data_IF_891752502231
#
_entry.id   IF_891752502231
#
_cell.length_a   1.000
_cell.length_b   1.000
_cell.length_c   1.000
_cell.angle_alpha   90.00
_cell.angle_beta   90.00
_cell.angle_gamma   90.00
#
_symmetry.space_group_name_H-M   'P 1'
#
loop_
_entity.id
_entity.type
_entity.pdbx_description
1 polymer ?
#
# COMPACT_ATOMS: atom_id res chain seq x y z
N UNK A 1 18.71 -8.44 -3.63
CA UNK A 1 17.87 -8.07 -3.59
C UNK A 1 16.83 -7.89 -1.75
N UNK A 2 16.05 -6.85 -2.25
CA UNK A 2 15.06 -6.08 -1.28
C UNK A 2 13.64 -7.26 -0.33
N UNK A 3 14.18 -8.46 0.21
CA UNK A 3 12.53 -8.41 0.93
C UNK A 3 11.69 -7.18 1.69
N UNK A 4 10.79 -7.12 1.22
CA UNK A 4 9.74 -6.34 1.68
C UNK A 4 8.48 -6.80 2.54
N UNK A 5 8.60 -6.69 3.52
CA UNK A 5 8.37 -6.55 4.86
C UNK A 5 7.05 -6.28 4.76
N UNK A 6 5.43 -6.69 5.42
CA UNK A 6 4.16 -6.01 5.47
C UNK A 6 4.54 -4.34 5.95
N UNK A 7 5.16 -4.46 7.35
CA UNK A 7 5.39 -3.64 8.03
C UNK A 7 5.94 -2.70 7.27
N UNK A 8 7.06 -2.70 6.25
CA UNK A 8 8.11 -1.72 5.32
C UNK A 8 6.82 -1.42 4.34
N UNK A 9 5.91 -1.76 3.86
CA UNK A 9 4.97 -2.09 2.96
C UNK A 9 3.73 -0.68 3.60
N UNK A 10 4.21 -1.00 4.94
CA UNK A 10 2.59 -0.15 5.67
C UNK A 10 3.08 1.12 6.01
N UNK A 11 4.28 1.60 6.46
CA UNK A 11 5.20 2.06 6.91
C UNK A 11 5.39 3.13 5.57
N UNK A 12 5.43 2.73 4.55
CA UNK A 12 5.57 3.38 3.00
C UNK A 12 4.28 4.62 2.81
N UNK A 13 3.19 3.18 2.92
CA UNK A 13 1.69 3.74 2.71
C UNK A 13 1.35 5.06 3.64
N UNK A 14 1.52 4.80 5.11
CA UNK A 14 1.25 5.67 5.80
C UNK A 14 2.43 7.29 5.53
N UNK A 15 3.36 6.75 5.83
CA UNK A 15 4.81 8.67 5.28
C UNK A 15 3.70 8.84 3.99
N UNK A 16 3.60 8.27 2.72
CA UNK A 16 3.38 8.91 1.57
C UNK A 16 2.20 9.53 1.78
N UNK A 17 0.87 9.26 2.59
CA UNK A 17 -0.02 9.82 3.10
C UNK A 17 -0.39 10.06 4.00
N UNK A 18 0.78 10.83 4.51
CA UNK A 18 0.95 11.76 6.16
C UNK A 18 -0.07 12.90 6.41
N UNK A 19 0.11 13.52 5.11
CA UNK A 19 -0.64 15.01 5.01
C UNK A 19 -1.96 14.92 4.98
N UNK A 20 -2.86 13.98 4.66
CA UNK A 20 -4.62 13.73 4.41
C UNK A 20 -4.65 13.07 5.53
N UNK A 21 -3.99 12.42 6.32
CA UNK A 21 -3.92 11.52 7.43
C UNK A 21 -4.34 12.43 8.79
N UNK A 22 -3.38 13.41 8.68
CA UNK A 22 -3.02 14.40 9.42
C UNK A 22 -4.19 15.46 9.58
N UNK A 23 -4.85 16.03 8.47
CA UNK A 23 -5.95 16.77 7.85
C UNK A 23 -7.37 16.26 8.28
N UNK A 24 -7.10 14.83 8.61
CA UNK A 24 -8.39 14.49 9.09
C UNK A 24 -8.42 14.14 11.03
N UNK A 25 -7.37 14.88 11.41
CA UNK A 25 -6.83 14.70 12.78
C UNK A 25 -6.31 13.21 13.45
N UNK A 26 -6.01 12.33 12.28
CA UNK A 26 -5.66 11.00 12.39
C UNK A 26 -4.02 10.75 13.09
N UNK A 27 -3.45 10.50 13.51
CA UNK A 27 -2.49 10.02 13.68
C UNK A 27 -1.69 8.85 12.80
N UNK A 28 -0.84 9.01 11.76
CA UNK A 28 -0.58 7.80 10.77
C UNK A 28 0.02 6.64 11.32
N UNK A 29 0.76 6.59 12.22
CA UNK A 29 1.44 5.73 13.26
C UNK A 29 0.09 4.45 13.75
N UNK A 30 -0.81 4.88 14.17
CA UNK A 30 -1.78 4.08 14.99
C UNK A 30 -3.03 3.38 13.89
N UNK A 31 -2.58 3.92 12.86
CA UNK A 31 -3.87 3.55 11.90
C UNK A 31 -3.74 1.64 11.76
N UNK A 32 -5.02 1.00 12.37
CA UNK A 32 -5.59 -0.08 12.54
C UNK A 32 -5.10 -0.81 10.76
N UNK A 33 -4.95 -2.20 10.66
CA UNK A 33 -4.78 -2.94 9.50
C UNK A 33 -5.99 -2.74 8.48
N UNK A 34 -7.35 -3.03 9.04
CA UNK A 34 -8.16 -2.58 8.55
C UNK A 34 -9.46 -1.35 8.37
N UNK A 35 -8.30 -0.62 8.42
CA UNK A 35 -8.27 1.30 7.94
C UNK A 35 -8.32 1.10 6.44
N UNK A 36 -9.45 1.44 6.06
CA UNK A 36 -10.05 1.82 4.43
C UNK A 36 -9.51 2.97 4.21
N UNK A 37 -8.54 3.45 3.38
CA UNK A 37 -8.29 4.55 3.08
C UNK A 37 -8.81 5.21 2.09
N UNK A 38 -9.71 4.56 1.27
CA UNK A 38 -10.95 5.12 0.20
C UNK A 38 -12.02 6.06 1.18
N UNK A 39 -12.64 4.71 2.16
CA UNK A 39 -13.97 4.83 2.80
C UNK A 39 -13.70 5.76 3.82
N UNK A 40 -12.78 5.83 4.78
CA UNK A 40 -12.48 7.27 5.39
C UNK A 40 -12.00 8.17 4.63
N UNK A 41 -11.57 8.10 3.32
CA UNK A 41 -11.68 9.32 2.44
C UNK A 41 -9.97 10.13 2.54
N UNK A 42 -9.18 9.49 2.93
CA UNK A 42 -7.99 9.65 2.99
C UNK A 42 -7.64 9.75 1.43
N UNK A 43 -7.72 9.09 0.32
CA UNK A 43 -7.53 8.81 -0.72
C UNK A 43 -8.96 8.59 -1.19
N UNK A 44 -9.25 9.36 -2.39
CA UNK A 44 -10.15 9.06 -3.63
C UNK A 44 -9.63 7.69 -4.85
N UNK A 45 -10.35 7.40 -5.59
CA UNK A 45 -10.35 6.51 -6.99
C UNK A 45 -8.92 6.89 -7.46
N UNK A 46 -8.43 8.70 -7.91
CA UNK A 46 -7.57 8.83 -8.60
C UNK A 46 -6.04 8.35 -7.80
N UNK A 47 -6.40 8.94 -6.29
CA UNK A 47 -5.13 9.13 -5.85
C UNK A 47 -4.71 7.47 -4.93
N UNK A 48 -5.84 6.56 -5.55
CA UNK A 48 -5.47 5.09 -5.12
C UNK A 48 -4.24 4.66 -6.26
N UNK A 49 -5.10 5.28 -7.73
CA UNK A 49 -3.84 5.14 -8.57
C UNK A 49 -2.01 5.64 -8.52
N UNK A 50 -2.64 6.56 -7.85
CA UNK A 50 -1.08 7.21 -7.48
C UNK A 50 -0.27 7.10 -6.37
N UNK A 51 -0.88 6.62 -5.42
CA UNK A 51 -0.62 5.19 -4.16
C UNK A 51 0.15 4.28 -5.07
N UNK A 52 -0.10 3.53 -5.59
CA UNK A 52 -0.07 2.37 -6.33
C UNK A 52 1.09 2.71 -7.08
N UNK A 53 1.39 3.44 -7.93
CA UNK A 53 3.16 4.03 -8.52
C UNK A 53 3.54 4.47 -7.76
N UNK A 54 3.40 5.02 -6.37
CA UNK A 54 4.39 5.24 -5.87
C UNK A 54 5.65 4.09 -5.06
N UNK A 55 3.98 3.00 -4.71
CA UNK A 55 4.82 1.69 -3.77
C UNK A 55 5.84 1.46 -5.01
N UNK A 56 5.13 0.84 -6.51
CA UNK A 56 5.84 0.22 -7.50
C UNK A 56 6.90 0.72 -7.51
N UNK A 57 7.38 2.10 -7.86
CA UNK A 57 8.63 3.01 -7.98
C UNK A 57 9.32 2.73 -6.77
N UNK A 58 8.81 2.91 -5.37
CA UNK A 58 9.90 3.11 -4.17
C UNK A 58 10.37 1.35 -4.31
N UNK A 59 9.24 0.58 -4.65
CA UNK A 59 9.66 -0.59 -4.31
C UNK A 59 10.57 -2.15 -5.15
N UNK A 60 10.50 -1.00 -6.16
CA UNK A 60 10.58 -1.80 -8.22
C UNK A 60 10.13 -3.04 -8.14
N UNK A 61 8.53 -2.94 -8.16
CA UNK A 61 8.11 -4.23 -8.30
C UNK A 61 6.98 -3.49 -9.33
N UNK A 62 6.35 -4.43 -9.71
CA UNK A 62 4.75 -4.25 -10.82
C UNK A 62 3.96 -5.30 -10.11
N UNK A 63 2.53 -4.20 -9.74
CA UNK A 63 1.45 -4.90 -8.91
C UNK A 63 0.69 -4.72 -10.24
N UNK A 64 -0.37 -6.19 -9.97
CA UNK A 64 -1.30 -6.45 -11.37
C UNK A 64 -2.38 -6.39 -10.63
N UNK A 65 -3.61 -5.28 -10.82
CA UNK A 65 -4.50 -5.36 -10.25
C UNK A 65 -5.89 -6.07 -10.45
N UNK A 66 -5.40 -7.09 -11.69
CA UNK A 66 -6.20 -7.28 -12.61
C UNK A 66 -6.69 -8.78 -11.84
N UNK A 67 -6.45 -9.25 -10.74
CA UNK A 67 -6.80 -10.24 -10.14
C UNK A 67 -7.23 -10.00 -8.82
N UNK A 68 -7.54 -7.90 -8.36
CA UNK A 68 -7.42 -8.19 -6.64
C UNK A 68 -8.80 -7.70 -6.93
N UNK A 69 -9.65 -7.70 -5.79
CA UNK A 69 -10.96 -7.19 -5.48
C UNK A 69 -10.33 -5.17 -5.14
N UNK A 70 -10.98 -4.41 -5.80
CA UNK A 70 -10.78 -2.86 -5.23
C UNK A 70 -10.75 -2.74 -3.76
N UNK A 71 -11.97 -3.06 -3.19
CA UNK A 71 -12.41 -3.01 -2.05
C UNK A 71 -11.23 -3.30 -0.92
N UNK A 72 -10.84 -4.28 -1.36
CA UNK A 72 -9.54 -4.95 -0.44
C UNK A 72 -8.59 -4.49 -0.60
N UNK A 73 -8.27 -3.28 -2.00
CA UNK A 73 -7.11 -3.06 -2.23
C UNK A 73 -6.78 -1.24 -1.51
N UNK A 74 -7.77 -1.22 -1.18
CA UNK A 74 -7.58 0.55 -0.11
C UNK A 74 -7.78 0.12 1.57
N UNK A 75 -7.64 -1.25 1.34
CA UNK A 75 -7.52 -1.37 3.27
C UNK A 75 -5.92 -1.11 3.48
N UNK A 76 -5.36 -1.23 4.19
CA UNK A 76 -3.87 -0.61 5.01
C UNK A 76 -3.20 -1.78 5.00
N UNK A 77 -4.42 -3.29 5.48
CA UNK A 77 -3.43 -4.48 6.15
C UNK A 77 -3.03 -4.94 4.66
N UNK A 78 -4.23 -5.48 4.03
CA UNK A 78 -4.32 -6.02 2.60
C UNK A 78 -3.28 -5.70 1.89
N UNK A 79 -3.00 -3.97 1.38
CA UNK A 79 -2.07 -3.66 0.51
C UNK A 79 -1.06 -3.87 1.33
N UNK A 80 -0.82 -4.09 2.28
CA UNK A 80 0.97 -3.93 2.72
C UNK A 80 1.16 -5.39 2.17
N UNK A 81 0.23 -6.53 3.03
CA UNK A 81 0.65 -7.97 2.76
C UNK A 81 1.11 -7.93 1.02
N UNK A 82 -0.16 -8.07 0.06
CA UNK A 82 0.39 -8.04 -1.43
C UNK A 82 1.30 -7.43 -1.66
N UNK A 83 2.16 -6.62 -1.24
CA UNK A 83 3.30 -5.39 -1.71
C UNK A 83 4.20 -6.53 -1.00
N UNK A 84 4.14 -7.25 0.07
CA UNK A 84 5.46 -7.72 0.77
C UNK A 84 5.39 -9.17 -0.05
N UNK A 85 4.20 -10.02 -0.08
CA UNK A 85 4.14 -11.27 -1.16
C UNK A 85 4.75 -10.84 -2.72
N UNK A 86 4.40 -9.79 -3.50
CA UNK A 86 4.97 -9.90 -4.55
C UNK A 86 6.20 -9.55 -4.54
N UNK A 87 7.19 -8.67 -3.99
CA UNK A 87 8.43 -9.02 -3.33
C UNK A 87 9.32 -10.28 -3.46
N UNK A 88 8.63 -11.33 -2.73
CA UNK A 88 8.83 -12.29 -2.48
C UNK A 88 8.98 -13.18 -3.86
N UNK A 89 7.87 -13.23 -4.40
CA UNK A 89 7.50 -13.65 -5.92
C UNK A 89 9.00 -13.11 -6.79
N UNK A 90 9.05 -11.91 -6.79
CA UNK A 90 10.58 -11.51 -7.72
C UNK A 90 11.68 -12.39 -7.58
N UNK A 91 11.51 -12.81 -6.19
CA UNK A 91 13.12 -13.07 -6.16
C UNK A 91 12.99 -14.73 -6.53
N UNK A 92 11.99 -15.40 -7.42
CA UNK A 92 12.04 -16.78 -7.84
C UNK A 92 11.73 -17.17 -9.01
N UNK A 93 11.67 -15.22 -10.09
CA UNK A 93 11.41 -15.45 -11.33
C UNK A 93 13.08 -15.44 -12.27
N UNK A 94 14.36 -15.30 -11.36
CA UNK A 94 15.51 -15.79 -12.37
C UNK A 94 16.28 -16.50 -12.39
N UNK A 95 15.50 -17.48 -13.40
CA UNK A 95 16.83 -18.69 -13.57
C UNK A 95 15.87 -19.20 -15.06
#
# INVERSE_FOLDING_TARGET
>A
MKHITADEAKRFVVAQLAHPIAAKGLIPENLPDNFDLLTEGIIDSLGFVDLVMALERYFDIKVDFGGLDPESLTVLGPISQYIAEKSRVASSRST
#
